data_IF_516995221887
#
_entry.id   IF_516995221887
#
_cell.length_a   1.000
_cell.length_b   1.000
_cell.length_c   1.000
_cell.angle_alpha   90.00
_cell.angle_beta   90.00
_cell.angle_gamma   90.00
#
_symmetry.space_group_name_H-M   'P 1'
#
loop_
_entity.id
_entity.type
_entity.pdbx_description
1 polymer ?
#
# COMPACT_ATOMS: atom_id res chain seq x y z
N UNK A 1 17.75 -12.12 7.15
CA UNK A 1 16.64 -12.85 7.15
C UNK A 1 16.08 -12.33 6.89
N UNK A 2 16.16 -12.35 5.09
CA UNK A 2 14.82 -11.57 4.31
C UNK A 2 13.62 -12.80 4.14
N UNK A 3 12.65 -12.24 4.89
CA UNK A 3 11.45 -12.89 4.46
C UNK A 3 11.62 -12.41 2.83
N UNK A 4 11.04 -13.47 2.12
CA UNK A 4 10.81 -13.18 0.32
C UNK A 4 9.50 -13.68 1.05
N UNK A 5 8.27 -12.98 0.64
CA UNK A 5 6.90 -13.44 0.44
C UNK A 5 6.93 -15.06 -0.43
N UNK A 6 6.05 -15.94 0.36
CA UNK A 6 5.52 -17.19 0.05
C UNK A 6 4.51 -16.97 -1.59
N UNK A 7 4.23 -18.01 -1.98
CA UNK A 7 3.38 -18.11 -3.75
C UNK A 7 2.27 -17.75 -2.65
N UNK A 8 1.96 -18.12 -1.66
CA UNK A 8 0.49 -18.13 -1.19
C UNK A 8 0.38 -16.58 -0.74
N UNK A 9 1.14 -15.90 -0.63
CA UNK A 9 1.05 -14.90 0.08
C UNK A 9 1.02 -13.34 -1.21
N UNK A 10 1.63 -14.13 -2.15
CA UNK A 10 1.60 -12.91 -3.53
C UNK A 10 0.02 -13.77 -4.38
N UNK A 11 -0.12 -14.87 -4.13
CA UNK A 11 -1.71 -15.01 -4.53
C UNK A 11 -3.18 -14.76 -3.95
N UNK A 12 -2.48 -14.19 -2.29
CA UNK A 12 -3.80 -13.52 -2.02
C UNK A 12 -3.85 -12.13 -2.13
N UNK A 13 -2.85 -11.27 -2.54
CA UNK A 13 -2.34 -10.38 -2.75
C UNK A 13 -3.22 -10.05 -4.12
N UNK A 14 -2.97 -10.91 -5.52
CA UNK A 14 -3.52 -10.38 -6.50
C UNK A 14 -4.98 -11.22 -6.48
N UNK A 15 -5.71 -11.61 -5.98
CA UNK A 15 -6.61 -11.84 -5.20
C UNK A 15 -7.38 -10.39 -5.15
N UNK A 16 -6.76 -9.71 -4.24
CA UNK A 16 -7.21 -8.13 -3.18
C UNK A 16 -7.16 -7.66 -4.77
N UNK A 17 -6.26 -7.33 -5.41
CA UNK A 17 -5.89 -6.57 -6.77
C UNK A 17 -7.12 -6.87 -7.54
N UNK A 18 -7.32 -7.93 -8.16
CA UNK A 18 -8.69 -8.25 -8.58
C UNK A 18 -10.21 -8.18 -8.48
N UNK A 19 -10.24 -8.13 -7.31
CA UNK A 19 -11.32 -8.01 -6.15
C UNK A 19 -11.85 -6.57 -5.80
N UNK A 20 -10.69 -5.45 -6.00
CA UNK A 20 -10.72 -4.32 -5.87
C UNK A 20 -11.22 -4.15 -4.34
N UNK A 21 -11.10 -5.18 -3.50
CA UNK A 21 -11.83 -4.85 -2.00
C UNK A 21 -10.85 -5.40 -0.97
N UNK A 22 -11.32 -4.39 -0.24
CA UNK A 22 -10.70 -4.68 1.20
C UNK A 22 -11.46 -5.76 2.28
N UNK A 23 -10.18 -6.68 2.37
CA UNK A 23 -10.65 -7.63 3.36
C UNK A 23 -11.33 -7.49 4.76
N UNK A 24 -11.42 -8.16 5.42
CA UNK A 24 -11.95 -8.33 6.93
C UNK A 24 -11.17 -7.88 8.14
N UNK A 25 -10.02 -7.20 7.59
CA UNK A 25 -8.88 -6.28 8.58
C UNK A 25 -9.05 -5.52 9.72
N UNK A 26 -9.15 -6.05 11.07
CA UNK A 26 -9.33 -5.21 11.90
C UNK A 26 -9.18 -4.00 12.61
N UNK A 27 -7.71 -3.57 11.88
CA UNK A 27 -7.24 -2.06 12.03
C UNK A 27 -7.61 -0.86 10.26
N UNK A 28 -8.06 -0.08 10.72
CA UNK A 28 -7.92 0.82 9.90
C UNK A 28 -6.72 0.86 8.67
N UNK A 29 -6.97 1.48 7.83
CA UNK A 29 -6.01 1.56 6.73
C UNK A 29 -5.16 2.55 7.32
N UNK A 30 -3.64 3.16 6.56
CA UNK A 30 -3.00 4.13 6.98
C UNK A 30 -3.47 5.44 5.82
N UNK A 31 -3.00 6.45 6.08
CA UNK A 31 -2.19 7.67 4.76
C UNK A 31 -1.27 8.30 4.57
N UNK A 32 -1.00 8.47 3.64
CA UNK A 32 0.16 9.33 3.64
C UNK A 32 -0.16 11.26 3.60
N UNK A 33 -0.02 11.72 4.53
CA UNK A 33 -0.08 13.31 4.38
C UNK A 33 0.37 13.88 3.47
N UNK A 34 -0.01 14.22 2.35
CA UNK A 34 0.45 14.67 0.91
C UNK A 34 1.84 16.07 1.31
N UNK A 35 1.00 16.98 2.16
CA UNK A 35 1.42 18.31 2.07
C UNK A 35 2.84 17.92 3.29
N UNK A 36 2.96 17.20 4.01
CA UNK A 36 4.46 16.55 5.14
C UNK A 36 5.52 15.98 4.00
N UNK A 37 4.75 15.28 3.14
CA UNK A 37 5.64 14.06 2.09
C UNK A 37 6.48 14.21 1.43
N UNK A 38 7.81 13.92 2.06
CA UNK A 38 8.74 14.40 0.90
C UNK A 38 9.14 13.31 -0.14
N UNK A 39 8.26 12.17 -0.49
CA UNK A 39 8.60 11.83 -1.46
C UNK A 39 10.08 10.84 -1.35
N UNK A 40 10.32 10.14 -0.41
CA UNK A 40 12.00 9.55 -0.08
C UNK A 40 11.56 7.93 -0.43
N UNK A 41 9.83 7.32 -0.08
CA UNK A 41 10.21 5.86 -0.75
C UNK A 41 10.25 4.96 0.27
N UNK A 42 10.84 4.88 1.41
CA UNK A 42 10.98 4.99 3.04
C UNK A 42 9.86 3.44 2.83
N UNK A 43 8.95 4.43 3.00
CA UNK A 43 7.57 3.43 3.30
C UNK A 43 7.26 2.48 2.39
N UNK A 44 7.54 2.90 0.80
CA UNK A 44 7.37 1.69 0.10
C UNK A 44 8.18 0.25 0.23
N UNK A 45 9.53 0.35 0.71
CA UNK A 45 10.27 -0.38 0.59
C UNK A 45 10.39 -1.04 2.27
N UNK A 46 9.43 -0.17 3.39
CA UNK A 46 8.86 -0.85 3.82
C UNK A 46 7.52 -1.66 4.37
N UNK A 47 6.86 -1.70 3.33
CA UNK A 47 5.74 -2.12 3.59
C UNK A 47 5.76 -3.77 2.79
N UNK A 48 5.29 -4.56 3.58
CA UNK A 48 5.37 -6.13 3.76
C UNK A 48 5.02 -6.55 2.34
N UNK A 49 5.64 -7.28 1.52
CA UNK A 49 5.53 -7.52 -0.01
C UNK A 49 3.94 -8.66 -0.30
N UNK A 50 3.58 -9.17 1.06
CA UNK A 50 2.22 -9.57 0.70
C UNK A 50 1.00 -8.78 0.43
N UNK A 51 1.70 -7.33 1.42
CA UNK A 51 0.42 -6.14 1.45
C UNK A 51 0.68 -5.60 0.13
N UNK A 52 1.76 -5.23 -0.05
CA UNK A 52 2.24 -3.90 -1.39
C UNK A 52 1.18 -2.69 -1.36
N UNK A 53 1.27 -2.41 -0.44
CA UNK A 53 -0.10 -1.02 -0.41
C UNK A 53 0.34 0.22 -0.70
N UNK A 54 1.77 0.54 -1.08
CA UNK A 54 2.37 1.49 -1.23
C UNK A 54 2.70 2.03 -2.80
N UNK A 55 2.12 3.10 -3.46
CA UNK A 55 2.28 3.31 -4.80
C UNK A 55 3.26 4.47 -4.62
N UNK A 56 4.40 4.66 -5.62
CA UNK A 56 4.83 6.11 -5.64
C UNK A 56 4.28 6.24 -7.31
N UNK A 57 3.07 7.46 -7.61
CA UNK A 57 3.18 8.14 -9.05
C UNK A 57 3.97 9.59 -9.35
N UNK A 58 4.93 9.42 -8.97
CA UNK A 58 6.04 10.43 -9.45
C UNK A 58 5.85 11.53 -8.98
N UNK A 59 4.73 12.19 -8.52
CA UNK A 59 4.52 13.50 -7.86
C UNK A 59 3.92 13.06 -6.44
N UNK A 60 3.33 12.11 -6.09
CA UNK A 60 3.39 11.76 -4.46
C UNK A 60 3.12 9.91 -4.24
N UNK A 61 3.37 10.06 -2.89
CA UNK A 61 3.24 8.26 -2.66
C UNK A 61 1.70 8.51 -1.68
N UNK A 62 1.31 6.67 -2.22
CA UNK A 62 -0.31 6.79 -1.86
C UNK A 62 0.08 5.22 -1.21
N UNK A 63 -1.39 5.32 -0.72
CA UNK A 63 -1.30 3.67 0.38
C UNK A 63 -2.87 3.23 -0.16
N UNK A 64 -2.90 2.43 -0.79
CA UNK A 64 -4.09 1.84 -1.09
C UNK A 64 -5.12 1.33 -0.26
N UNK A 65 -5.43 1.61 0.38
CA UNK A 65 -6.94 0.92 1.50
C UNK A 65 -7.19 -0.03 1.33
N UNK A 66 -7.62 -0.96 -0.01
CA UNK A 66 -7.67 -2.17 0.09
C UNK A 66 -6.91 -3.23 -0.02
N UNK A 67 -5.41 -2.72 0.30
CA UNK A 67 -4.45 -3.61 0.16
C UNK A 67 -3.46 -3.51 1.29
N UNK A 68 -4.18 -2.53 2.33
CA UNK A 68 -3.30 -1.96 3.41
C UNK A 68 -3.32 -2.63 4.55
N UNK A 69 -3.20 -3.76 5.61
CA UNK A 69 -3.58 -4.39 6.71
C UNK A 69 -3.78 -3.44 7.88
N UNK A 70 -2.88 -2.26 7.73
CA UNK A 70 -2.95 -1.52 9.16
C UNK A 70 -1.76 -1.86 9.87
N UNK A 71 -0.88 -2.43 8.96
CA UNK A 71 0.32 -2.71 9.83
C UNK A 71 1.24 -1.66 10.43
N UNK A 72 1.75 -1.26 11.60
CA UNK A 72 2.63 -0.13 11.88
C UNK A 72 4.10 -0.03 10.72
N UNK A 73 4.67 -0.83 10.05
CA UNK A 73 5.82 -0.69 9.67
C UNK A 73 6.20 0.91 8.34
N UNK A 74 5.43 1.36 7.71
CA UNK A 74 5.44 2.19 7.13
C UNK A 74 5.87 3.66 7.92
N UNK A 75 4.69 3.54 8.94
CA UNK A 75 4.57 4.57 10.18
C UNK A 75 6.06 4.56 10.62
N UNK A 76 6.95 3.68 11.35
CA UNK A 76 7.80 3.27 11.48
C UNK A 76 9.20 3.86 11.06
N UNK A 77 9.07 3.99 9.77
CA UNK A 77 10.17 3.83 8.60
C UNK A 77 9.91 5.16 7.91
N UNK A 78 9.14 6.25 8.24
CA UNK A 78 8.94 7.20 7.79
C UNK A 78 9.56 8.11 8.56
N UNK A 79 10.70 9.24 7.76
CA UNK A 79 12.02 10.38 8.34
C UNK A 79 11.49 11.19 8.57
N UNK A 80 9.85 11.46 8.36
CA UNK A 80 8.99 12.72 8.22
C UNK A 80 7.87 12.87 8.96
N UNK A 81 7.68 11.36 9.81
CA UNK A 81 6.21 11.23 10.11
C UNK A 81 5.05 11.63 9.70
N UNK A 82 5.12 11.34 8.43
CA UNK A 82 3.69 12.01 7.53
C UNK A 82 2.72 10.85 7.18
N UNK A 83 2.51 9.72 8.17
CA UNK A 83 1.76 8.61 8.01
C UNK A 83 0.60 8.62 9.37
N UNK A 84 -0.47 8.03 8.99
CA UNK A 84 -1.10 8.41 10.19
C UNK A 84 -2.63 7.70 9.78
N UNK A 85 -3.29 6.65 10.99
CA UNK A 85 -4.25 6.02 10.69
C UNK A 85 -5.43 6.72 9.94
N UNK A 86 -5.98 6.04 8.67
CA UNK A 86 -7.01 6.60 8.30
C UNK A 86 -8.58 5.95 8.35
N UNK A 87 -9.33 6.68 9.68
CA UNK A 87 -10.50 6.20 9.81
C UNK A 87 -11.93 6.39 9.15
N UNK A 88 -11.44 7.34 8.05
CA UNK A 88 -12.33 8.13 7.62
C UNK A 88 -12.29 7.43 5.88
N UNK A 89 -10.91 6.55 5.73
CA UNK A 89 -11.22 5.73 4.46
C UNK A 89 -12.18 5.50 3.17
N UNK A 90 -11.79 6.01 1.81
CA UNK A 90 -12.79 5.90 0.77
C UNK A 90 -12.31 5.14 0.25
N UNK A 91 -12.91 4.19 -0.64
CA UNK A 91 -12.29 3.51 -1.83
C UNK A 91 -11.87 4.34 -3.13
N UNK A 92 -10.45 3.39 -3.35
CA UNK A 92 -9.71 3.63 -4.09
C UNK A 92 -10.37 4.07 -5.84
N UNK A 93 -9.81 5.14 -6.64
CA UNK A 93 -10.43 5.51 -7.47
C UNK A 93 -10.22 4.58 -8.77
N UNK A 94 -10.97 4.91 -9.96
CA UNK A 94 -10.55 3.67 -11.16
C UNK A 94 -9.31 4.44 -11.91
N UNK A 95 -8.46 5.61 -11.93
CA UNK A 95 -7.83 5.84 -12.36
C UNK A 95 -6.49 5.56 -11.46
N UNK A 96 -6.35 5.26 -10.17
CA UNK A 96 -5.38 4.55 -9.63
C UNK A 96 -5.63 3.09 -9.86
N UNK A 97 -6.87 2.09 -9.69
CA UNK A 97 -6.53 0.93 -10.54
C UNK A 97 -6.24 0.58 -11.28
N UNK A 98 -6.27 1.74 -12.78
CA UNK A 98 -5.63 1.53 -13.91
C UNK A 98 -4.03 1.67 -13.50
N UNK A 99 -3.57 2.44 -12.55
CA UNK A 99 -2.08 2.40 -12.39
C UNK A 99 -1.72 0.98 -11.57
N UNK A 100 -2.10 1.21 -10.25
CA UNK A 100 -1.83 -0.44 -9.67
C UNK A 100 -2.14 -1.93 -10.75
N UNK A 101 -2.95 -1.80 -11.80
CA UNK A 101 -2.72 -3.27 -12.41
C UNK A 101 -1.87 -3.05 -13.59
N UNK A 102 -1.47 -2.11 -14.31
CA UNK A 102 -0.27 -1.67 -14.80
C UNK A 102 1.22 -1.72 -13.90
N UNK A 103 1.11 -1.82 -12.93
CA UNK A 103 2.38 -1.92 -11.82
C UNK A 103 2.82 -3.15 -11.20
N UNK A 104 1.43 -3.99 -10.94
CA UNK A 104 1.29 -5.25 -10.18
C UNK A 104 1.65 -6.52 -11.21
N UNK A 105 0.96 -5.81 -12.66
CA UNK A 105 0.98 -6.93 -13.90
C UNK A 105 2.09 -7.43 -14.05
N UNK A 106 3.39 -7.01 -13.67
CA UNK A 106 4.68 -7.29 -14.42
C UNK A 106 5.99 -8.46 -14.63
N UNK A 107 4.67 -9.15 -15.76
CA UNK A 107 5.70 -10.29 -16.05
C UNK A 107 6.53 -9.45 -17.54
N UNK A 108 7.64 -8.77 -17.25
CA UNK A 108 8.34 -8.76 -17.98
C UNK A 108 9.46 -8.21 -17.15
#
# INVERSE_FOLDING_TARGET
MEKIASTDELSARAQRIADRTRTDWKKPPRRIEKSECITCDTCLRACPAEFGAIFDRGLDVVIIPELCSGCPQCVLECPVDCIYVDEDWTPTDDAMWNHIELTAGGTS
#
